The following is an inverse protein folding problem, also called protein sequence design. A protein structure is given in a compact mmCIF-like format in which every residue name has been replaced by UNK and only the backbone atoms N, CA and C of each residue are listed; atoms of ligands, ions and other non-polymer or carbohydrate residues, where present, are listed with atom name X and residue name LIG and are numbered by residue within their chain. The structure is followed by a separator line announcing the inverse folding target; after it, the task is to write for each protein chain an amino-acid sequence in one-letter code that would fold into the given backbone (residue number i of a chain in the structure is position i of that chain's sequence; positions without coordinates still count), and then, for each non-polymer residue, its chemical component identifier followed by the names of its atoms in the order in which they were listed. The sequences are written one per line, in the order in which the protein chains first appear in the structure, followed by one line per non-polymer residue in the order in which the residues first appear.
data_IF_293730959744
#
_entry.id   IF_293730959744
#
_cell.length_a   1.000
_cell.length_b   1.000
_cell.length_c   1.000
_cell.angle_alpha   90.00
_cell.angle_beta   90.00
_cell.angle_gamma   90.00
#
_symmetry.space_group_name_H-M   'P 1'
#
loop_
_entity.id
_entity.type
_entity.pdbx_description
1 polymer ?
#
# COMPACT_ATOMS: atom_id res chain seq x y z
N UNK A 1 -19.69 -66.81 13.48
CA UNK A 1 -19.06 -65.91 14.74
C UNK A 1 -20.62 -65.36 14.49
N UNK A 2 -21.47 -64.98 15.84
CA UNK A 2 -22.54 -63.99 15.69
C UNK A 2 -21.67 -62.56 15.87
N UNK A 3 -22.14 -61.47 14.83
CA UNK A 3 -21.79 -60.08 15.26
C UNK A 3 -22.50 -60.06 16.39
N UNK A 4 -21.82 -59.45 17.28
CA UNK A 4 -21.97 -59.03 18.31
C UNK A 4 -23.03 -57.34 18.26
N UNK A 5 -23.91 -57.35 18.41
CA UNK A 5 -24.37 -55.65 17.97
C UNK A 5 -23.76 -54.86 18.72
N UNK A 6 -22.86 -53.98 19.33
CA UNK A 6 -22.53 -52.66 19.35
C UNK A 6 -23.56 -51.87 19.76
N UNK A 7 -24.44 -51.23 20.98
CA UNK A 7 -24.86 -49.98 20.44
C UNK A 7 -24.70 -48.90 19.85
N UNK A 8 -25.56 -48.34 19.35
CA UNK A 8 -25.66 -47.12 17.99
C UNK A 8 -24.64 -46.17 18.27
N UNK A 9 -24.60 -46.01 19.72
CA UNK A 9 -23.58 -45.21 20.56
C UNK A 9 -22.10 -45.35 20.39
N UNK A 10 -22.40 -46.60 20.45
CA UNK A 10 -20.81 -46.99 21.03
C UNK A 10 -19.86 -47.08 19.23
N UNK A 11 -20.85 -47.66 18.53
CA UNK A 11 -20.59 -47.07 17.20
C UNK A 11 -20.20 -45.82 16.42
N UNK A 12 -21.22 -45.10 16.79
CA UNK A 12 -20.59 -43.40 16.50
C UNK A 12 -19.52 -42.89 17.38
N UNK A 13 -19.21 -43.66 18.49
CA UNK A 13 -17.91 -42.58 19.11
C UNK A 13 -17.01 -43.36 18.56
N UNK A 14 -16.89 -44.78 17.90
CA UNK A 14 -15.92 -45.50 17.35
C UNK A 14 -15.26 -44.82 15.89
N UNK A 15 -16.35 -44.47 15.09
CA UNK A 15 -16.38 -43.64 13.95
C UNK A 15 -15.85 -42.66 14.21
N UNK A 16 -16.00 -41.70 15.08
CA UNK A 16 -15.63 -40.45 15.62
C UNK A 16 -13.97 -40.65 15.59
N UNK A 17 -13.65 -41.35 16.52
CA UNK A 17 -12.05 -41.66 16.78
C UNK A 17 -11.65 -42.15 15.70
N UNK A 18 -12.25 -42.77 14.74
CA UNK A 18 -11.22 -43.11 13.56
C UNK A 18 -11.04 -42.03 12.76
N UNK A 19 -12.10 -40.96 12.12
CA UNK A 19 -12.32 -40.15 11.68
C UNK A 19 -11.30 -38.96 12.13
N UNK A 20 -11.04 -38.99 13.42
CA UNK A 20 -10.18 -37.81 14.01
C UNK A 20 -8.58 -38.16 13.80
N UNK A 21 -8.62 -40.12 13.83
CA UNK A 21 -7.05 -40.55 14.25
C UNK A 21 -6.88 -40.41 12.57
N UNK A 22 -7.90 -40.53 11.98
CA UNK A 22 -7.20 -40.77 9.94
C UNK A 22 -6.82 -39.18 9.62
N UNK A 23 -7.43 -38.61 9.85
CA UNK A 23 -7.31 -36.70 9.78
C UNK A 23 -6.26 -36.47 10.23
N UNK A 24 -5.77 -36.82 11.82
CA UNK A 24 -4.56 -36.29 12.07
C UNK A 24 -3.65 -36.90 10.89
N UNK A 25 -3.71 -38.22 10.83
CA UNK A 25 -2.30 -38.78 10.28
C UNK A 25 -2.21 -37.81 8.92
N UNK A 26 -2.88 -38.11 7.95
CA UNK A 26 -3.26 -37.09 7.18
C UNK A 26 -2.63 -35.53 7.24
N UNK A 27 -2.59 -34.75 8.28
CA UNK A 27 -2.66 -33.50 7.96
C UNK A 27 -1.08 -33.39 8.61
N UNK A 28 -0.94 -34.51 9.67
CA UNK A 28 0.77 -34.49 10.29
C UNK A 28 1.94 -34.13 9.62
N UNK A 29 2.21 -34.42 8.19
CA UNK A 29 3.16 -34.53 7.82
C UNK A 29 3.71 -33.40 7.43
N UNK A 30 2.71 -31.77 7.36
CA UNK A 30 2.70 -30.71 6.39
C UNK A 30 2.11 -29.47 7.52
N UNK A 31 1.39 -29.71 8.12
CA UNK A 31 1.16 -28.57 8.98
C UNK A 31 1.49 -28.84 10.63
N UNK A 32 1.58 -27.79 11.68
CA UNK A 32 1.40 -27.96 12.71
C UNK A 32 -0.22 -27.86 13.16
N UNK A 33 0.07 -29.08 14.06
CA UNK A 33 -1.74 -29.35 14.74
C UNK A 33 -1.85 -28.98 15.99
N UNK A 34 -3.15 -28.09 16.41
CA UNK A 34 -3.24 -27.62 17.30
C UNK A 34 -4.60 -28.53 17.76
N UNK A 35 -4.99 -29.53 19.00
CA UNK A 35 -6.08 -30.59 19.18
C UNK A 35 -6.18 -29.63 20.55
N UNK A 36 -7.57 -29.90 20.96
CA UNK A 36 -7.83 -29.48 22.15
C UNK A 36 -8.84 -30.40 22.78
N UNK A 37 -8.78 -30.95 24.27
CA UNK A 37 -9.48 -31.87 24.69
C UNK A 37 -10.30 -31.52 25.41
N UNK A 38 -11.40 -30.69 24.75
CA UNK A 38 -12.72 -30.45 25.32
C UNK A 38 -13.22 -29.70 23.93
N UNK A 39 -14.86 -30.22 23.72
CA UNK A 39 -15.73 -30.36 22.65
C UNK A 39 -16.15 -28.77 22.93
N UNK A 40 -15.65 -27.54 22.89
CA UNK A 40 -16.21 -26.06 22.95
C UNK A 40 -15.78 -25.93 21.35
N UNK A 41 -16.64 -25.87 20.71
CA UNK A 41 -17.31 -25.30 19.34
C UNK A 41 -16.48 -25.94 18.15
N UNK A 42 -16.88 -27.64 17.91
CA UNK A 42 -17.52 -27.68 16.80
C UNK A 42 -16.33 -28.11 15.32
N UNK A 43 -14.86 -27.61 16.44
CA UNK A 43 -13.48 -27.71 15.01
C UNK A 43 -12.84 -28.98 15.59
N UNK A 44 -12.16 -29.98 14.98
CA UNK A 44 -11.56 -31.24 15.64
C UNK A 44 -10.38 -31.09 15.36
N UNK A 45 -9.62 -30.25 14.07
CA UNK A 45 -8.33 -29.83 14.25
C UNK A 45 -8.32 -28.12 13.93
N UNK A 46 -7.06 -27.40 14.54
CA UNK A 46 -6.65 -26.36 13.74
C UNK A 46 -5.34 -26.44 13.60
N UNK A 47 -5.35 -26.12 11.84
CA UNK A 47 -3.58 -26.21 11.09
C UNK A 47 -2.46 -24.90 11.28
N UNK A 48 -1.80 -24.89 11.22
CA UNK A 48 -1.26 -24.06 10.75
C UNK A 48 0.36 -24.59 9.79
N UNK A 49 0.32 -23.90 9.05
CA UNK A 49 1.54 -24.16 7.75
C UNK A 49 2.68 -24.23 8.78
N UNK A 50 3.60 -25.21 8.71
CA UNK A 50 5.28 -25.55 8.93
C UNK A 50 6.09 -24.93 8.07
N UNK A 51 6.17 -23.39 8.85
CA UNK A 51 7.15 -22.48 7.68
C UNK A 51 8.43 -22.62 8.32
N UNK A 52 8.97 -23.51 7.69
CA UNK A 52 10.36 -23.88 8.19
C UNK A 52 11.99 -22.95 8.10
N UNK A 53 11.59 -21.86 6.64
CA UNK A 53 12.33 -21.31 6.43
C UNK A 53 12.06 -19.57 6.72
N UNK A 54 11.44 -19.61 7.74
CA UNK A 54 11.05 -18.35 8.49
C UNK A 54 11.42 -17.98 9.93
N UNK A 55 12.17 -16.45 9.85
CA UNK A 55 12.57 -16.06 11.22
C UNK A 55 11.32 -15.80 11.88
N UNK A 56 11.36 -15.61 13.60
CA UNK A 56 10.41 -14.98 14.65
C UNK A 56 10.05 -13.59 14.28
N UNK A 57 10.31 -13.14 13.39
CA UNK A 57 10.37 -11.79 13.10
C UNK A 57 9.52 -11.75 11.42
N UNK A 58 8.95 -12.83 10.85
CA UNK A 58 8.88 -12.94 9.54
C UNK A 58 7.47 -11.50 9.71
N UNK A 59 7.36 -10.83 8.25
CA UNK A 59 5.82 -9.88 8.43
C UNK A 59 4.62 -10.20 8.34
N UNK A 60 4.59 -11.76 7.66
CA UNK A 60 3.13 -12.26 7.29
C UNK A 60 3.04 -13.41 8.95
N UNK A 61 1.87 -12.99 9.76
CA UNK A 61 1.59 -13.63 10.82
C UNK A 61 1.14 -15.10 9.97
N UNK A 62 1.42 -16.30 10.52
CA UNK A 62 0.57 -17.32 10.13
C UNK A 62 -0.96 -17.33 9.93
N UNK A 63 -1.31 -18.25 9.14
CA UNK A 63 -2.75 -17.94 9.10
C UNK A 63 -3.38 -19.62 9.46
N UNK A 64 -4.15 -19.39 10.14
CA UNK A 64 -4.42 -20.92 10.80
C UNK A 64 -5.80 -21.98 9.92
N UNK A 65 -5.87 -22.70 9.56
CA UNK A 65 -6.57 -23.57 9.15
C UNK A 65 -7.57 -24.10 9.70
N UNK A 66 -8.80 -24.49 9.73
CA UNK A 66 -10.15 -25.47 10.64
C UNK A 66 -10.21 -26.34 9.77
N UNK A 67 -10.39 -27.52 10.82
CA UNK A 67 -10.41 -29.01 10.47
C UNK A 67 -11.39 -29.66 10.99
N UNK A 68 -12.48 -29.96 10.57
CA UNK A 68 -13.49 -30.83 10.85
C UNK A 68 -13.44 -32.39 10.36
N UNK A 69 -13.44 -33.39 11.03
CA UNK A 69 -13.27 -34.49 10.75
C UNK A 69 -14.34 -35.15 11.11
N UNK A 70 -15.17 -36.35 9.77
CA UNK A 70 -16.21 -36.98 10.04
C UNK A 70 -16.00 -38.48 9.20
N UNK A 71 -16.67 -39.41 10.08
CA UNK A 71 -16.66 -40.73 9.45
C UNK A 71 -18.21 -41.33 8.80
N UNK A 72 -18.56 -41.35 7.41
CA UNK A 72 -19.40 -42.37 7.00
C UNK A 72 -19.93 -43.61 7.19
N UNK A 73 -20.18 -44.67 7.85
CA UNK A 73 -20.53 -45.92 7.85
C UNK A 73 -20.59 -46.08 6.99
N UNK A 74 -21.71 -45.62 6.02
CA UNK A 74 -22.17 -45.80 4.53
C UNK A 74 -23.29 -44.65 3.91
N UNK A 75 -23.68 -44.72 3.02
CA UNK A 75 -24.22 -43.88 2.15
C UNK A 75 -25.61 -43.42 2.74
N UNK A 76 -26.24 -43.90 3.70
CA UNK A 76 -26.97 -43.27 4.35
C UNK A 76 -26.99 -42.75 5.49
N UNK A 77 -25.60 -42.25 6.25
CA UNK A 77 -25.05 -41.34 7.18
C UNK A 77 -25.29 -40.04 6.58
N UNK A 78 -25.34 -38.78 7.12
CA UNK A 78 -25.63 -37.64 6.93
C UNK A 78 -24.69 -36.80 8.22
N UNK A 79 -24.12 -35.91 8.13
CA UNK A 79 -23.52 -34.92 9.22
C UNK A 79 -23.90 -33.57 8.77
N UNK A 80 -24.19 -32.99 10.08
CA UNK A 80 -23.87 -31.24 9.42
C UNK A 80 -23.05 -30.41 10.18
N UNK A 81 -22.70 -29.50 9.30
CA UNK A 81 -21.56 -28.60 9.53
C UNK A 81 -22.27 -27.22 9.65
N UNK A 82 -21.98 -26.61 11.10
CA UNK A 82 -22.54 -25.21 10.80
C UNK A 82 -22.06 -23.99 9.95
N UNK A 83 -22.95 -23.51 9.64
CA UNK A 83 -22.92 -22.38 8.74
C UNK A 83 -21.47 -21.41 9.48
N UNK A 84 -21.60 -21.16 10.55
CA UNK A 84 -20.53 -20.21 10.66
C UNK A 84 -19.24 -20.87 10.48
N UNK A 85 -18.76 -21.90 10.43
CA UNK A 85 -17.43 -22.06 9.79
C UNK A 85 -17.46 -22.36 8.31
N UNK A 86 -18.06 -22.02 7.59
CA UNK A 86 -18.57 -22.46 6.34
C UNK A 86 -18.41 -20.52 5.62
N UNK A 87 -19.37 -19.54 6.65
CA UNK A 87 -19.26 -18.66 5.84
C UNK A 87 -19.22 -17.59 6.94
N UNK A 88 -18.67 -16.33 6.50
CA UNK A 88 -18.67 -15.46 7.66
C UNK A 88 -20.10 -14.39 8.24
N UNK A 89 -19.67 -13.58 8.61
CA UNK A 89 -21.34 -12.76 9.41
C UNK A 89 -21.70 -11.59 8.04
N UNK A 90 -20.70 -11.67 7.01
CA UNK A 90 -21.54 -11.02 5.71
C UNK A 90 -21.84 -11.98 5.09
N UNK A 91 -21.28 -13.17 4.84
CA UNK A 91 -22.21 -14.39 3.91
C UNK A 91 -21.03 -14.99 3.04
N UNK A 92 -19.89 -14.01 3.71
CA UNK A 92 -19.04 -14.67 2.19
C UNK A 92 -18.33 -16.16 2.50
N UNK A 93 -17.58 -16.83 1.89
CA UNK A 93 -17.20 -18.12 2.25
C UNK A 93 -16.14 -18.16 2.71
N UNK A 94 -15.77 -18.98 3.51
CA UNK A 94 -14.57 -18.88 4.49
C UNK A 94 -13.22 -19.92 3.77
N UNK A 95 -12.15 -19.33 3.50
CA UNK A 95 -11.31 -19.87 2.36
C UNK A 95 -10.40 -20.86 3.03
N UNK A 96 -10.50 -20.67 4.79
CA UNK A 96 -9.64 -21.41 5.55
C UNK A 96 -10.34 -22.65 6.34
N UNK A 97 -11.75 -23.10 5.99
CA UNK A 97 -12.40 -24.02 6.51
C UNK A 97 -12.22 -25.67 5.52
N UNK A 98 -12.14 -26.33 6.15
CA UNK A 98 -11.81 -27.39 5.32
C UNK A 98 -12.97 -28.88 5.77
N UNK A 99 -13.79 -29.61 5.55
CA UNK A 99 -14.05 -31.00 6.10
C UNK A 99 -13.27 -31.98 5.02
N UNK A 100 -13.17 -33.33 5.86
CA UNK A 100 -12.39 -34.05 5.40
C UNK A 100 -13.21 -35.36 6.33
N UNK A 101 -13.78 -36.67 5.38
CA UNK A 101 -14.70 -36.97 5.76
C UNK A 101 -14.06 -38.36 5.52
N UNK A 102 -13.68 -39.18 6.00
CA UNK A 102 -13.56 -40.79 5.94
C UNK A 102 -14.33 -42.17 5.44
N UNK A 103 -14.69 -42.96 5.19
CA UNK A 103 -15.32 -43.84 5.30
C UNK A 103 -14.20 -45.75 5.00
N UNK A 104 -14.72 -46.91 4.70
CA UNK A 104 -14.34 -47.81 4.53
C UNK A 104 -13.93 -48.40 6.20
N UNK A 105 -13.26 -49.50 5.34
CA UNK A 105 -12.44 -50.22 6.74
C UNK A 105 -11.27 -50.42 6.85
N UNK A 106 -10.22 -50.78 7.45
CA UNK A 106 -9.06 -50.52 7.78
C UNK A 106 -8.50 -50.96 6.10
N UNK A 107 -8.95 -52.26 5.82
CA UNK A 107 -7.78 -52.75 4.30
C UNK A 107 -8.40 -51.73 3.21
N UNK A 108 -9.63 -51.05 3.56
CA UNK A 108 -9.90 -50.39 1.65
C UNK A 108 -10.25 -49.13 2.94
N UNK A 109 -9.47 -47.99 2.99
CA UNK A 109 -9.73 -46.43 3.57
C UNK A 109 -9.99 -45.68 2.87
N UNK A 110 -11.23 -44.81 2.59
CA UNK A 110 -11.55 -43.87 1.49
C UNK A 110 -11.51 -42.20 2.11
N UNK A 111 -11.01 -41.70 1.63
CA UNK A 111 -10.79 -40.25 2.20
C UNK A 111 -11.59 -38.97 1.26
N UNK A 112 -12.46 -37.60 1.98
CA UNK A 112 -12.35 -36.87 1.15
C UNK A 112 -12.20 -35.47 1.35
N UNK A 113 -12.13 -34.41 0.62
CA UNK A 113 -11.59 -33.92 1.14
C UNK A 113 -12.35 -32.35 0.07
N UNK A 114 -12.99 -31.47 1.34
CA UNK A 114 -14.56 -30.16 0.92
C UNK A 114 -13.77 -28.86 1.59
N UNK A 115 -13.77 -27.72 0.55
CA UNK A 115 -13.83 -26.93 1.10
C UNK A 115 -15.02 -26.08 1.79
N UNK A 116 -15.23 -25.40 2.44
CA UNK A 116 -16.22 -24.18 2.56
C UNK A 116 -16.90 -23.54 1.16
N UNK A 117 -16.06 -23.78 -0.24
CA UNK A 117 -16.82 -23.44 -1.35
C UNK A 117 -17.50 -24.72 -1.51
N UNK A 118 -17.08 -25.84 -1.68
CA UNK A 118 -17.51 -26.96 -1.65
C UNK A 118 -19.14 -27.68 -1.29
N UNK A 119 -18.51 -27.09 0.09
CA UNK A 119 -19.92 -27.24 1.19
C UNK A 119 -20.74 -26.40 0.99
N UNK A 120 -20.98 -25.31 0.21
CA UNK A 120 -22.04 -23.42 -0.09
C UNK A 120 -22.63 -24.30 -1.62
N UNK A 121 -21.82 -25.08 -2.51
CA UNK A 121 -22.04 -24.71 -3.74
C UNK A 121 -22.63 -25.94 -4.24
N UNK A 122 -22.57 -27.58 -3.52
CA UNK A 122 -22.86 -28.30 -3.63
C UNK A 122 -23.89 -29.09 -2.78
N UNK A 123 -23.85 -28.52 -1.37
CA UNK A 123 -24.76 -29.33 -0.23
C UNK A 123 -26.34 -28.06 0.11
N UNK A 124 -27.19 -29.18 0.47
CA UNK A 124 -28.08 -27.84 0.86
C UNK A 124 -28.57 -27.50 2.40
N UNK A 125 -28.49 -26.26 2.63
CA UNK A 125 -28.41 -25.58 4.28
C UNK A 125 -30.06 -25.83 4.45
N UNK A 126 -30.37 -26.18 5.96
CA UNK A 126 -31.43 -26.56 6.47
C UNK A 126 -31.81 -25.52 7.08
N UNK A 127 -33.03 -25.72 7.85
CA UNK A 127 -33.52 -24.11 8.46
C UNK A 127 -32.95 -24.09 9.63
N UNK A 128 -32.01 -25.26 10.38
CA UNK A 128 -31.29 -24.71 11.76
C UNK A 128 -29.54 -24.13 11.27
N UNK A 129 -29.91 -23.42 10.25
CA UNK A 129 -28.36 -22.61 9.90
C UNK A 129 -27.17 -23.96 9.92
N UNK A 130 -27.89 -25.37 9.45
CA UNK A 130 -26.56 -25.86 8.85
C UNK A 130 -26.27 -27.01 7.84
N UNK A 131 -25.57 -27.58 6.93
CA UNK A 131 -25.17 -27.89 6.04
C UNK A 131 -25.48 -28.94 5.82
N UNK A 132 -26.15 -29.83 5.51
CA UNK A 132 -26.50 -31.06 5.42
C UNK A 132 -25.74 -32.13 4.14
N UNK A 133 -24.58 -32.47 4.91
CA UNK A 133 -23.61 -33.43 4.11
C UNK A 133 -24.20 -35.43 3.83
N UNK A 134 -24.59 -35.18 2.66
CA UNK A 134 -25.29 -36.70 2.98
C UNK A 134 -24.35 -37.63 2.44
N UNK A 135 -24.32 -39.18 2.77
CA UNK A 135 -22.93 -39.80 2.52
C UNK A 135 -23.26 -40.32 0.74
N UNK A 136 -24.62 -40.20 0.27
CA UNK A 136 -25.01 -40.74 -0.90
C UNK A 136 -24.48 -40.02 -1.74
N UNK A 137 -24.63 -38.53 -1.46
CA UNK A 137 -24.08 -37.28 -2.60
C UNK A 137 -22.60 -37.58 -2.25
N UNK A 138 -21.77 -37.42 -1.01
CA UNK A 138 -20.49 -37.37 -1.26
C UNK A 138 -19.55 -38.63 -1.63
N UNK A 139 -19.85 -40.17 -1.35
CA UNK A 139 -19.61 -41.44 -1.36
C UNK A 139 -19.70 -41.72 -3.12
N UNK A 140 -20.76 -41.26 -3.73
CA UNK A 140 -20.91 -41.55 -5.45
C UNK A 140 -20.29 -40.54 -5.84
N UNK A 141 -19.48 -39.93 -5.16
CA UNK A 141 -18.68 -38.59 -6.27
C UNK A 141 -17.30 -38.82 -5.84
N UNK A 142 -16.58 -39.13 -7.45
CA UNK A 142 -15.27 -39.23 -7.59
C UNK A 142 -14.69 -37.52 -7.03
N UNK A 143 -15.11 -36.61 -6.98
CA UNK A 143 -15.12 -35.12 -6.96
C UNK A 143 -13.87 -34.86 -5.92
N UNK A 144 -14.56 -35.47 -4.63
CA UNK A 144 -13.98 -34.95 -3.68
C UNK A 144 -13.11 -35.69 -2.92
N UNK A 145 -12.56 -37.14 -3.40
CA UNK A 145 -12.11 -37.91 -3.36
C UNK A 145 -10.48 -37.48 -3.04
N UNK A 146 -9.54 -38.25 -2.18
CA UNK A 146 -8.31 -37.82 -1.84
C UNK A 146 -7.92 -38.90 -2.46
N UNK A 147 -7.46 -38.80 -4.09
CA UNK A 147 -6.90 -39.92 -4.71
C UNK A 147 -4.89 -39.46 -4.75
N UNK A 148 -4.47 -38.19 -4.42
CA UNK A 148 -3.38 -38.04 -4.70
C UNK A 148 -3.30 -37.28 -3.38
N UNK A 149 -2.71 -37.67 -1.79
CA UNK A 149 -2.51 -36.63 -0.78
C UNK A 149 -1.52 -35.57 -1.08
N UNK A 150 -0.75 -35.68 -1.52
CA UNK A 150 0.29 -34.53 -1.63
C UNK A 150 -0.43 -33.35 -1.91
N UNK A 151 -1.42 -33.46 -3.57
CA UNK A 151 -2.10 -32.83 -4.13
C UNK A 151 -3.26 -31.70 -3.46
N UNK A 152 -3.63 -32.90 -2.56
CA UNK A 152 -5.01 -32.51 -1.27
C UNK A 152 -4.02 -31.37 -0.39
N UNK A 153 -3.00 -31.92 0.09
CA UNK A 153 -2.23 -30.98 1.34
C UNK A 153 -1.98 -29.45 0.91
N UNK A 154 -1.65 -29.87 -0.74
CA UNK A 154 -1.63 -28.66 -1.62
C UNK A 154 -2.34 -27.38 -1.50
N UNK A 155 -3.48 -27.90 -2.09
CA UNK A 155 -4.72 -27.40 -1.97
C UNK A 155 -4.71 -26.37 -0.55
N UNK A 156 -4.76 -27.76 0.34
CA UNK A 156 -5.31 -26.96 1.86
C UNK A 156 -3.85 -25.48 1.79
N UNK A 157 -2.51 -25.71 2.16
CA UNK A 157 -1.44 -24.94 1.84
C UNK A 157 -2.11 -23.60 1.25
N UNK A 158 -2.28 -23.57 -0.43
CA UNK A 158 -2.49 -22.38 -1.01
C UNK A 158 -3.92 -22.04 -0.61
N UNK A 159 -4.76 -22.58 -0.07
CA UNK A 159 -6.21 -21.82 0.80
C UNK A 159 -5.65 -20.89 2.03
N UNK A 160 -4.57 -21.55 2.69
CA UNK A 160 -4.30 -20.29 3.72
C UNK A 160 -3.35 -19.79 3.31
N UNK A 161 -2.38 -19.45 2.53
CA UNK A 161 -1.57 -18.43 2.03
C UNK A 161 -2.34 -17.53 1.39
N UNK A 162 -4.04 -18.11 0.74
CA UNK A 162 -4.93 -16.57 0.11
C UNK A 162 -5.81 -15.77 1.22
N UNK A 163 -5.65 -17.28 2.26
CA UNK A 163 -7.03 -16.22 3.48
C UNK A 163 -6.72 -15.11 4.06
N UNK A 164 -7.47 -14.35 4.42
CA UNK A 164 -7.37 -12.90 4.69
C UNK A 164 -7.38 -12.57 6.54
N UNK A 165 -5.80 -12.49 6.55
CA UNK A 165 -6.03 -12.02 7.97
C UNK A 165 -6.91 -12.40 9.41
N UNK A 166 -6.99 -10.73 9.18
CA UNK A 166 -8.48 -10.36 10.25
C UNK A 166 -9.72 -11.19 10.02
N UNK A 167 -10.37 -11.53 9.05
CA UNK A 167 -11.03 -12.26 9.20
C UNK A 167 -11.05 -13.76 9.72
N UNK A 168 -9.70 -14.22 9.23
CA UNK A 168 -8.94 -15.44 9.74
C UNK A 168 -8.40 -15.19 12.04
N UNK A 169 -8.55 -14.32 11.73
CA UNK A 169 -8.11 -14.35 13.82
C UNK A 169 -9.56 -14.22 14.60
N UNK A 170 -10.06 -13.00 13.34
CA UNK A 170 -11.25 -13.07 14.57
C UNK A 170 -12.53 -14.17 14.40
N UNK A 171 -12.50 -14.55 13.81
CA UNK A 171 -13.33 -15.85 13.57
C UNK A 171 -12.24 -16.92 14.35
N UNK A 172 -10.91 -17.28 15.39
CA UNK A 172 -10.53 -17.60 15.66
C UNK A 172 -10.21 -17.61 16.89
N UNK A 173 -11.15 -16.05 17.59
CA UNK A 173 -10.90 -15.54 18.64
C UNK A 173 -11.44 -16.42 19.80
N UNK A 174 -11.96 -17.68 19.60
CA UNK A 174 -12.35 -18.20 20.63
C UNK A 174 -11.61 -19.13 21.07
N UNK A 175 -10.53 -19.45 19.81
CA UNK A 175 -9.55 -20.93 20.47
C UNK A 175 -8.38 -20.09 20.80
N UNK A 176 -7.85 -18.86 20.22
CA UNK A 176 -6.03 -18.54 20.44
C UNK A 176 -6.63 -17.66 21.95
N UNK A 177 -6.11 -17.63 22.55
CA UNK A 177 -5.87 -17.12 23.96
C UNK A 177 -6.04 -16.04 23.45
N UNK A 178 -7.20 -15.21 24.14
CA UNK A 178 -7.75 -13.55 23.84
C UNK A 178 -6.28 -13.04 24.37
N UNK A 179 -6.23 -12.08 23.94
CA UNK A 179 -5.61 -10.73 24.51
C UNK A 179 -6.70 -10.16 25.37
N UNK A 180 -7.09 -11.26 25.66
CA UNK A 180 -8.57 -10.51 26.86
C UNK A 180 -7.38 -10.01 27.55
N UNK A 181 -6.91 -8.87 27.11
CA UNK A 181 -6.79 -7.36 28.53
C UNK A 181 -7.75 -7.62 29.26
N UNK A 182 -7.64 -8.93 30.66
CA UNK A 182 -8.49 -8.95 31.87
C UNK A 182 -8.53 -6.88 32.21
N UNK A 183 -9.76 -5.92 31.29
CA UNK A 183 -9.58 -5.16 31.89
C UNK A 183 -10.02 -4.65 33.23
N UNK A 184 -10.67 -5.61 34.13
CA UNK A 184 -11.02 -5.58 35.34
C UNK A 184 -9.56 -6.01 36.55
N UNK A 185 -8.65 -6.63 35.59
CA UNK A 185 -7.33 -7.06 36.28
C UNK A 185 -6.93 -6.10 37.02
N UNK A 186 -6.86 -5.70 38.03
CA UNK A 186 -5.77 -4.97 39.07
C UNK A 186 -5.56 -5.13 40.35
N UNK A 187 -4.28 -4.59 40.63
CA UNK A 187 -3.68 -5.28 41.93
C UNK A 187 -4.85 -5.60 42.78
N UNK A 188 -5.01 -6.23 44.22
CA UNK A 188 -6.12 -6.09 45.03
C UNK A 188 -5.41 -5.10 45.98
N UNK A 189 -4.74 -4.44 46.23
CA UNK A 189 -3.87 -3.24 46.88
C UNK A 189 -4.71 -2.03 46.79
N UNK A 190 -5.10 -2.00 45.14
CA UNK A 190 -5.60 -1.06 44.88
C UNK A 190 -7.57 -0.92 44.61
N UNK A 191 -7.78 -2.25 45.19
CA UNK A 191 -9.32 -2.35 44.90
C UNK A 191 -9.68 -1.84 47.00
N UNK A 192 -8.58 -1.66 47.68
CA UNK A 192 -9.32 -1.01 49.02
C UNK A 192 -9.69 0.07 48.86
N UNK A 193 -10.78 0.43 49.73
CA UNK A 193 -11.70 1.56 49.80
C UNK A 193 -11.18 2.71 50.74
N UNK A 194 -9.92 3.00 50.08
CA UNK A 194 -9.50 3.93 50.60
C UNK A 194 -9.52 5.30 49.50
N UNK A 195 -10.08 6.39 50.91
CA UNK A 195 -10.07 7.96 50.03
C UNK A 195 -8.66 8.40 49.47
N UNK A 196 -8.95 8.55 48.31
CA UNK A 196 -7.56 9.15 47.53
C UNK A 196 -8.07 10.44 46.70
N UNK A 197 -7.39 11.36 45.92
CA UNK A 197 -7.99 12.50 45.69
C UNK A 197 -8.08 12.58 43.75
N UNK A 198 -7.78 11.17 43.31
CA UNK A 198 -8.17 10.84 42.35
C UNK A 198 -9.76 10.30 42.07
N UNK A 199 -9.86 9.48 43.00
CA UNK A 199 -11.89 8.94 42.84
C UNK A 199 -11.12 7.52 43.30
N UNK A 200 -11.81 6.95 41.89
CA UNK A 200 -12.34 5.16 42.02
C UNK A 200 -10.96 4.96 41.19
N UNK A 201 -10.18 4.34 41.96
CA UNK A 201 -8.76 3.99 40.58
C UNK A 201 -9.00 3.02 40.01
N UNK A 202 -9.77 1.44 40.42
CA UNK A 202 -10.21 0.86 39.53
C UNK A 202 -10.37 1.04 38.26
N UNK A 203 -12.18 1.89 38.09
CA UNK A 203 -12.34 2.38 37.24
C UNK A 203 -11.87 3.73 36.28
N UNK A 204 -10.76 4.26 36.69
CA UNK A 204 -10.05 4.85 36.09
C UNK A 204 -8.54 3.98 35.40
N UNK A 205 -8.30 3.25 36.11
CA UNK A 205 -7.07 2.30 35.08
C UNK A 205 -8.05 1.45 34.11
N UNK A 206 -9.45 0.79 34.66
CA UNK A 206 -10.34 0.29 32.99
C UNK A 206 -9.82 0.77 32.19
N UNK A 207 -10.25 2.58 32.46
CA UNK A 207 -10.67 3.26 31.06
C UNK A 207 -9.31 3.42 30.46
N UNK A 208 -8.13 3.14 31.44
CA UNK A 208 -6.83 3.26 30.79
C UNK A 208 -6.16 2.24 29.40
N UNK A 209 -6.81 1.22 30.12
CA UNK A 209 -6.53 -0.10 30.20
C UNK A 209 -7.52 -0.71 28.43
N UNK A 210 -8.69 0.27 28.58
CA UNK A 210 -9.64 0.34 27.24
C UNK A 210 -8.91 1.28 26.22
N UNK A 211 -8.58 2.35 26.40
CA UNK A 211 -7.64 3.20 26.01
C UNK A 211 -6.76 2.56 24.89
N UNK A 212 -5.90 1.67 25.94
CA UNK A 212 -4.19 1.48 25.28
C UNK A 212 -5.07 0.33 24.69
N UNK A 213 -5.99 -0.62 24.91
CA UNK A 213 -6.27 -1.20 23.49
C UNK A 213 -7.13 -1.01 22.46
N UNK A 214 -7.71 0.27 22.36
CA UNK A 214 -8.16 1.02 21.74
C UNK A 214 -6.95 1.73 20.72
N UNK A 215 -5.94 1.97 20.86
CA UNK A 215 -4.72 2.11 20.22
C UNK A 215 -4.45 1.40 19.88
N UNK A 216 -4.02 0.43 20.44
CA UNK A 216 -3.20 -0.56 19.81
C UNK A 216 -3.83 -1.31 17.99
N UNK A 217 -5.74 -0.89 18.12
CA UNK A 217 -6.10 -1.20 16.77
C UNK A 217 -6.19 -0.39 16.64
N UNK A 218 -5.97 1.03 16.75
CA UNK A 218 -5.55 2.21 15.70
C UNK A 218 -4.23 1.82 15.10
N UNK A 219 -3.10 1.82 15.71
CA UNK A 219 -1.94 1.36 15.12
C UNK A 219 -1.88 0.14 14.17
N UNK A 220 -2.41 -0.59 14.06
CA UNK A 220 -2.85 -2.07 13.51
C UNK A 220 -3.27 -1.65 12.08
N UNK A 221 -4.56 -0.44 11.88
CA UNK A 221 -5.19 -0.27 10.84
C UNK A 221 -4.52 1.03 10.28
N UNK A 222 -3.04 1.99 11.34
CA UNK A 222 -1.69 2.47 10.88
C UNK A 222 -0.83 1.96 9.70
N UNK A 223 -0.27 0.80 10.63
CA UNK A 223 0.16 0.20 10.21
C UNK A 223 -0.22 -0.60 8.84
N UNK A 224 -1.42 -0.79 8.42
CA UNK A 224 -1.61 -1.75 7.22
C UNK A 224 -1.82 -0.30 6.11
N UNK A 225 -2.06 0.68 6.36
CA UNK A 225 -2.03 1.79 5.50
C UNK A 225 -0.72 2.32 5.56
N UNK A 226 0.35 2.47 5.92
CA UNK A 226 1.76 2.65 5.83
C UNK A 226 1.77 1.60 4.67
N UNK A 227 2.02 -0.01 5.14
CA UNK A 227 2.33 -1.08 4.31
C UNK A 227 1.68 -1.02 3.13
N UNK A 228 0.58 -0.64 2.36
CA UNK A 228 -0.57 -0.15 0.78
C UNK A 228 0.06 0.84 0.77
N UNK A 229 0.66 1.84 1.12
CA UNK A 229 1.80 2.91 0.75
C UNK A 229 2.81 2.88 -0.27
N UNK A 230 3.33 1.57 0.88
CA UNK A 230 4.99 1.37 0.59
C UNK A 230 4.77 0.30 -0.90
N UNK A 231 3.72 -0.86 -1.12
CA UNK A 231 3.50 -1.63 -1.96
C UNK A 231 2.78 -1.19 -3.02
N UNK A 232 2.57 -0.11 -2.93
CA UNK A 232 1.44 0.59 -4.43
C UNK A 232 2.52 0.69 -5.38
N UNK A 233 1.98 0.57 -6.89
CA UNK A 233 2.94 1.09 -7.84
C UNK A 233 2.10 2.25 -8.25
N UNK A 234 1.20 2.82 -8.58
CA UNK A 234 0.30 4.01 -8.52
C UNK A 234 0.17 4.76 -7.98
N UNK A 235 1.14 6.26 -8.11
CA UNK A 235 1.40 7.16 -6.80
C UNK A 235 -0.11 8.20 -6.58
N UNK A 236 -1.15 7.80 -7.72
CA UNK A 236 -2.39 8.54 -7.33
C UNK A 236 -3.31 7.56 -5.98
N UNK A 237 -2.81 5.95 -6.43
CA UNK A 237 -3.66 5.59 -5.60
C UNK A 237 -2.75 5.32 -3.92
N UNK A 238 -1.49 5.50 -3.89
CA UNK A 238 -0.64 5.95 -3.12
C UNK A 238 -0.56 7.29 -2.04
N UNK A 239 -1.27 8.06 -2.76
CA UNK A 239 -1.61 9.44 -2.27
C UNK A 239 -2.96 9.39 -1.63
N UNK A 240 -4.33 8.74 -2.42
CA UNK A 240 -5.00 8.71 -1.94
C UNK A 240 -5.25 7.93 -0.67
N UNK A 241 -4.77 7.04 -0.12
CA UNK A 241 -4.33 6.11 1.05
C UNK A 241 -3.97 6.72 2.19
N UNK A 242 -2.40 7.83 1.47
CA UNK A 242 -1.86 8.86 2.64
C UNK A 242 -3.03 9.59 2.99
N UNK A 243 -3.30 10.39 1.85
CA UNK A 243 -4.22 11.50 2.64
C UNK A 243 -5.76 11.37 3.16
N UNK A 244 -6.20 10.25 3.38
CA UNK A 244 -6.89 9.41 4.32
C UNK A 244 -5.68 9.28 5.48
N UNK A 245 -4.98 8.28 5.32
CA UNK A 245 -4.33 8.21 6.87
C UNK A 245 -4.18 9.60 7.24
N UNK A 246 -3.48 10.91 6.81
CA UNK A 246 -3.68 11.98 7.35
C UNK A 246 -4.80 12.28 7.69
N UNK A 247 -6.24 12.03 7.25
CA UNK A 247 -7.55 13.21 7.47
C UNK A 247 -8.07 12.13 8.69
N UNK A 248 -7.63 10.95 9.03
CA UNK A 248 -8.39 9.70 10.01
C UNK A 248 -8.17 9.89 11.00
N UNK A 249 -7.25 9.49 11.57
CA UNK A 249 -6.11 10.03 12.59
C UNK A 249 -4.92 10.98 13.09
N UNK A 250 -5.95 12.46 13.04
CA UNK A 250 -5.55 13.19 13.39
C UNK A 250 -5.19 13.52 15.07
N UNK A 251 -5.05 12.22 15.89
CA UNK A 251 -4.38 11.97 17.25
C UNK A 251 -2.76 11.50 17.11
N UNK A 252 -2.46 11.14 15.97
CA UNK A 252 -1.16 10.87 15.52
C UNK A 252 -0.47 11.57 14.63
N UNK A 253 1.20 11.82 15.33
CA UNK A 253 1.75 12.81 14.56
C UNK A 253 2.61 11.96 13.22
N UNK A 254 2.69 12.10 12.13
CA UNK A 254 2.70 11.85 10.92
C UNK A 254 4.41 12.62 10.25
N UNK A 255 5.16 11.89 9.63
CA UNK A 255 5.86 12.79 8.71
C UNK A 255 5.27 13.66 7.80
N UNK A 256 5.88 15.44 7.89
CA UNK A 256 4.93 16.10 7.23
C UNK A 256 5.29 15.44 5.16
N UNK A 257 5.80 14.55 5.17
CA UNK A 257 6.36 14.59 3.80
C UNK A 257 5.72 13.03 3.80
N UNK A 258 4.75 12.38 4.32
CA UNK A 258 3.66 11.75 4.33
C UNK A 258 2.60 11.35 2.94
N UNK A 259 2.37 12.94 3.20
CA UNK A 259 1.13 13.50 2.41
C UNK A 259 2.04 14.90 1.80
N UNK A 260 1.80 15.25 0.41
CA UNK A 260 1.92 16.66 0.09
C UNK A 260 0.77 16.98 -1.04
N UNK A 261 0.38 17.86 -0.67
CA UNK A 261 -0.79 18.28 -1.77
C UNK A 261 0.27 18.98 -3.04
N UNK A 262 1.38 19.43 -3.39
CA UNK A 262 2.15 19.70 -4.40
C UNK A 262 2.45 18.78 -5.18
N UNK A 263 3.00 17.40 -4.20
CA UNK A 263 3.53 16.17 -4.94
C UNK A 263 2.39 15.06 -5.42
N UNK A 264 1.51 15.47 -4.81
CA UNK A 264 -0.27 14.75 -5.52
C UNK A 264 -0.61 15.79 -6.80
N UNK A 265 -0.37 17.30 -6.88
CA UNK A 265 -1.07 17.93 -8.10
C UNK A 265 0.25 17.58 -8.92
N UNK A 266 1.38 17.59 -8.64
CA UNK A 266 2.76 17.47 -9.85
C UNK A 266 2.17 15.87 -10.55
N UNK A 267 1.92 15.01 -9.75
CA UNK A 267 1.50 13.31 -10.12
C UNK A 267 0.08 13.79 -11.22
N UNK A 268 -0.92 14.26 -10.75
CA UNK A 268 -1.61 14.48 -11.59
C UNK A 268 -1.17 15.43 -12.91
N UNK A 269 -0.97 16.47 -13.28
CA UNK A 269 -0.30 17.34 -13.62
C UNK A 269 0.47 16.40 -14.75
N UNK A 270 1.41 15.67 -14.37
CA UNK A 270 2.03 14.84 -14.80
C UNK A 270 1.36 13.81 -15.64
N UNK A 271 0.43 12.81 -15.39
CA UNK A 271 -0.12 11.93 -16.07
C UNK A 271 -0.97 12.45 -17.26
N UNK A 272 -1.90 13.50 -16.95
CA UNK A 272 -2.25 14.36 -17.65
C UNK A 272 -1.40 15.06 -19.41
N UNK A 273 -0.54 15.37 -18.74
CA UNK A 273 0.83 15.63 -19.52
C UNK A 273 0.56 14.39 -20.81
N UNK A 274 1.42 13.40 -19.89
CA UNK A 274 1.54 12.32 -20.80
C UNK A 274 0.86 11.68 -21.50
N UNK A 275 -0.97 11.69 -21.07
CA UNK A 275 -1.88 11.28 -21.73
C UNK A 275 -2.04 12.15 -22.97
N UNK A 276 -2.37 13.19 -22.55
CA UNK A 276 -2.51 14.17 -23.96
C UNK A 276 -1.00 14.25 -25.20
N UNK A 277 -0.65 13.90 -24.55
CA UNK A 277 1.11 13.98 -25.25
C UNK A 277 0.87 12.69 -26.31
N UNK A 278 0.28 11.60 -25.62
CA UNK A 278 0.44 10.30 -26.31
C UNK A 278 -1.13 10.08 -27.35
N UNK A 279 -1.76 10.62 -27.11
CA UNK A 279 -3.09 10.53 -28.08
C UNK A 279 -2.71 11.87 -28.66
N UNK A 280 -2.08 12.58 -28.90
CA UNK A 280 -1.72 13.48 -30.00
C UNK A 280 -0.44 12.90 -31.23
N UNK A 281 0.12 11.86 -30.81
CA UNK A 281 1.42 11.12 -31.24
C UNK A 281 2.37 11.88 -31.26
N UNK A 282 2.48 12.35 -30.00
CA UNK A 282 3.53 13.91 -29.60
C UNK A 282 4.14 13.30 -29.11
N UNK A 283 4.11 12.36 -28.04
CA UNK A 283 4.79 11.96 -26.64
C UNK A 283 6.43 11.87 -26.85
N UNK A 284 7.01 10.97 -27.71
CA UNK A 284 8.37 10.73 -28.26
C UNK A 284 8.98 11.52 -28.78
N UNK A 285 8.01 12.76 -29.58
CA UNK A 285 9.17 13.95 -30.17
C UNK A 285 9.51 14.61 -28.93
N UNK A 286 8.62 15.05 -28.05
CA UNK A 286 8.44 15.89 -26.86
C UNK A 286 9.61 15.38 -25.94
N UNK A 287 9.52 14.08 -25.66
CA UNK A 287 11.12 13.09 -24.70
C UNK A 287 12.26 13.63 -25.59
N UNK A 288 12.25 13.66 -26.98
CA UNK A 288 13.16 13.84 -27.14
C UNK A 288 13.80 14.95 -27.61
N UNK A 289 13.15 15.90 -27.68
CA UNK A 289 13.12 17.42 -27.82
C UNK A 289 13.82 17.87 -26.25
N UNK A 290 13.17 17.47 -24.95
CA UNK A 290 13.70 17.39 -23.80
C UNK A 290 15.22 17.02 -24.00
N UNK A 291 15.49 15.92 -24.48
CA UNK A 291 16.97 15.88 -24.16
C UNK A 291 18.26 16.28 -25.61
N UNK A 292 17.66 16.63 -26.76
CA UNK A 292 18.34 17.67 -27.21
C UNK A 292 18.65 19.17 -26.81
N UNK A 293 17.13 19.84 -25.73
CA UNK A 293 17.24 21.50 -25.43
C UNK A 293 17.95 20.69 -23.99
N UNK A 294 18.26 19.69 -22.78
CA UNK A 294 18.80 19.88 -21.97
C UNK A 294 20.50 19.53 -22.66
N UNK A 295 20.82 18.47 -23.47
CA UNK A 295 22.06 18.37 -23.71
C UNK A 295 22.49 19.96 -24.01
N UNK A 296 22.08 20.80 -25.44
CA UNK A 296 22.44 21.54 -25.79
C UNK A 296 22.46 22.74 -24.75
N UNK A 297 21.67 23.04 -23.65
CA UNK A 297 21.78 24.06 -22.55
C UNK A 297 23.12 23.87 -21.75
N UNK A 298 23.44 22.60 -21.47
CA UNK A 298 24.22 22.07 -20.63
C UNK A 298 25.86 22.49 -21.37
N UNK A 299 25.87 22.35 -22.63
CA UNK A 299 26.80 22.50 -23.76
C UNK A 299 27.34 23.40 -23.79
N UNK A 300 26.32 24.39 -24.17
CA UNK A 300 26.20 25.96 -23.97
C UNK A 300 27.06 26.56 -22.98
N UNK A 301 26.59 26.31 -21.61
CA UNK A 301 26.08 26.74 -20.55
C UNK A 301 27.73 26.85 -20.06
N UNK A 302 28.15 25.61 -20.26
CA UNK A 302 29.70 25.05 -19.61
C UNK A 302 30.67 25.87 -20.06
N UNK A 303 30.97 25.93 -21.14
CA UNK A 303 32.07 27.63 -21.26
C UNK A 303 32.48 28.67 -20.83
N UNK A 304 30.66 28.91 -20.17
CA UNK A 304 30.77 30.31 -19.63
C UNK A 304 30.32 30.53 -18.08
N UNK A 305 30.52 29.46 -17.71
CA UNK A 305 30.46 29.34 -15.81
C UNK A 305 31.83 29.68 -15.47
N UNK A 306 31.64 30.64 -14.53
CA UNK A 306 30.78 31.14 -14.20
C UNK A 306 30.34 32.25 -14.72
N UNK A 307 28.81 32.33 -14.99
CA UNK A 307 28.30 33.74 -15.39
C UNK A 307 28.54 35.40 -14.54
N UNK A 308 29.31 36.01 -15.13
CA UNK A 308 29.29 37.29 -14.45
C UNK A 308 28.28 37.96 -13.67
N UNK A 309 28.41 38.60 -12.28
CA UNK A 309 26.27 39.18 -12.17
C UNK A 309 26.17 40.18 -12.70
N UNK A 310 26.89 40.38 -13.72
CA UNK A 310 26.43 42.20 -14.46
C UNK A 310 25.91 41.46 -15.99
N UNK A 311 26.15 39.97 -15.95
CA UNK A 311 25.97 39.35 -17.16
C UNK A 311 24.37 38.23 -16.98
N UNK A 312 23.80 38.34 -18.13
CA UNK A 312 22.87 37.10 -18.22
C UNK A 312 23.60 36.46 -19.60
N UNK A 313 22.87 34.90 -19.37
CA UNK A 313 22.42 34.20 -20.60
C UNK A 313 21.59 33.83 -21.37
N UNK A 314 21.35 34.02 -22.26
CA UNK A 314 19.98 34.42 -22.95
C UNK A 314 20.23 33.03 -24.13
N UNK A 315 19.30 31.97 -23.44
CA UNK A 315 19.13 30.66 -24.70
C UNK A 315 17.73 31.22 -25.39
N UNK A 316 17.80 30.83 -26.51
CA UNK A 316 16.72 30.63 -27.47
C UNK A 316 16.59 29.71 -28.14
N UNK A 317 15.58 28.87 -28.25
CA UNK A 317 14.90 27.68 -28.65
C UNK A 317 14.12 27.73 -29.74
N UNK A 318 14.54 26.91 -31.06
CA UNK A 318 13.50 26.88 -32.32
C UNK A 318 13.01 25.73 -32.35
N UNK A 319 12.09 25.73 -32.86
CA UNK A 319 11.03 24.14 -32.84
C UNK A 319 9.61 24.29 -33.71
N UNK A 320 9.29 23.23 -34.05
CA UNK A 320 8.40 23.17 -35.21
C UNK A 320 6.92 22.74 -33.83
N UNK A 321 6.06 24.08 -33.57
CA UNK A 321 4.71 24.29 -32.89
C UNK A 321 4.00 22.84 -32.77
N UNK A 322 3.83 22.25 -34.06
CA UNK A 322 3.28 21.29 -34.07
C UNK A 322 3.47 19.73 -33.76
N UNK A 323 4.98 19.75 -34.02
CA UNK A 323 5.44 18.60 -34.43
C UNK A 323 6.72 18.11 -33.31
N UNK A 324 7.06 19.34 -32.78
CA UNK A 324 8.32 19.23 -31.61
C UNK A 324 9.45 18.81 -32.45
N UNK A 325 9.54 19.05 -33.63
CA UNK A 325 11.08 18.72 -34.39
C UNK A 325 11.36 19.93 -34.84
N UNK A 326 12.76 19.87 -35.17
CA UNK A 326 13.61 20.62 -35.95
C UNK A 326 14.07 21.51 -34.55
N UNK A 327 14.52 21.10 -33.53
CA UNK A 327 15.03 21.65 -32.52
C UNK A 327 16.43 22.48 -32.39
N UNK A 328 16.21 23.57 -32.28
CA UNK A 328 17.59 24.33 -32.34
C UNK A 328 17.57 24.87 -30.75
N UNK A 329 19.23 24.49 -30.44
CA UNK A 329 19.15 26.06 -29.75
C UNK A 329 20.52 26.78 -29.37
N UNK A 330 20.36 27.75 -29.55
CA UNK A 330 21.47 28.83 -29.43
C UNK A 330 21.67 29.38 -28.02
N UNK A 331 23.02 30.22 -27.51
CA UNK A 331 22.67 30.54 -26.57
C UNK A 331 23.70 32.07 -26.32
N UNK A 332 23.61 33.22 -25.77
CA UNK A 332 24.66 34.09 -26.19
C UNK A 332 24.48 34.27 -24.45
N UNK A 333 25.71 35.20 -23.61
CA UNK A 333 25.80 35.97 -22.79
C UNK A 333 26.09 37.41 -23.34
N UNK A 334 25.08 38.49 -22.57
CA UNK A 334 24.83 39.29 -22.73
C UNK A 334 24.69 40.49 -21.15
N UNK A 335 25.26 41.88 -21.26
CA UNK A 335 25.08 42.66 -20.34
C UNK A 335 23.71 43.05 -19.51
N UNK A 336 23.78 42.53 -18.81
CA UNK A 336 22.40 42.74 -17.46
C UNK A 336 21.62 43.92 -18.17
N UNK A 337 22.24 44.94 -18.13
CA UNK A 337 21.78 46.25 -18.32
C UNK A 337 20.81 46.38 -19.80
N UNK A 338 20.90 45.61 -20.71
CA UNK A 338 20.51 44.94 -21.81
C UNK A 338 18.82 44.91 -21.52
N UNK A 339 18.78 43.95 -20.90
CA UNK A 339 17.67 43.63 -20.30
C UNK A 339 17.05 44.32 -18.67
N UNK A 340 17.90 44.73 -18.08
CA UNK A 340 16.99 45.58 -16.85
C UNK A 340 16.83 46.80 -17.03
N UNK A 341 15.93 47.34 -17.41
CA UNK A 341 15.54 49.14 -17.79
C UNK A 341 16.20 49.49 -16.67
N UNK A 342 16.59 49.40 -15.20
CA UNK A 342 16.43 50.08 -14.19
C UNK A 342 16.94 49.86 -12.80
N UNK A 343 18.08 50.07 -12.03
CA UNK A 343 19.29 50.17 -11.37
C UNK A 343 18.66 49.35 -9.89
N UNK A 344 17.82 49.19 -9.68
CA UNK A 344 16.67 48.29 -9.05
C UNK A 344 16.62 47.01 -8.74
N UNK A 345 16.44 47.26 -10.19
CA UNK A 345 16.51 45.65 -10.70
C UNK A 345 17.87 44.28 -10.53
N UNK A 346 18.63 45.45 -10.70
CA UNK A 346 19.80 44.62 -11.09
C UNK A 346 20.53 44.24 -9.26
N UNK A 347 20.19 45.16 -8.93
CA UNK A 347 20.47 44.72 -7.06
C UNK A 347 19.41 44.14 -6.27
N UNK A 348 18.26 43.55 -6.64
CA UNK A 348 17.33 42.43 -6.53
C UNK A 348 17.81 41.47 -6.70
N UNK A 349 18.30 41.46 -7.90
CA UNK A 349 19.28 39.99 -8.25
C UNK A 349 20.73 39.46 -7.75
N UNK A 350 21.09 40.88 -7.27
CA UNK A 350 22.08 40.17 -6.82
C UNK A 350 22.26 39.46 -5.36
N UNK A 351 21.09 39.39 -4.98
CA UNK A 351 20.68 39.25 -3.42
C UNK A 351 20.16 37.56 -3.69
N UNK A 352 20.09 36.84 -4.82
CA UNK A 352 18.79 35.46 -4.58
C UNK A 352 20.13 34.52 -5.19
N UNK A 353 19.71 33.51 -4.09
CA UNK A 353 20.67 32.19 -4.13
C UNK A 353 20.14 31.49 -5.64
N UNK A 354 21.03 31.36 -6.70
CA UNK A 354 20.51 30.41 -7.48
C UNK A 354 20.23 29.32 -6.95
N UNK A 355 18.76 28.45 -7.41
CA UNK A 355 18.09 28.87 -9.11
C UNK A 355 17.11 29.56 -9.24
N UNK A 356 16.66 30.22 -7.97
CA UNK A 356 15.12 31.13 -7.67
C UNK A 356 14.71 32.14 -8.66
N UNK A 357 15.89 32.26 -9.74
CA UNK A 357 15.67 33.75 -10.80
C UNK A 357 16.01 33.27 -12.06
N UNK A 358 14.41 33.10 -12.94
CA UNK A 358 14.88 32.39 -14.36
C UNK A 358 13.50 33.38 -14.52
N UNK A 359 14.55 34.86 -15.37
CA UNK A 359 13.50 35.25 -16.34
C UNK A 359 12.77 34.90 -18.00
N UNK A 360 11.37 34.94 -18.45
CA UNK A 360 10.98 33.92 -19.51
C UNK A 360 10.78 35.24 -20.65
N UNK A 361 10.97 35.31 -20.98
CA UNK A 361 10.37 36.22 -22.37
C UNK A 361 9.95 35.18 -23.56
N UNK A 362 8.58 34.90 -23.70
CA UNK A 362 8.01 34.22 -24.66
C UNK A 362 7.95 35.39 -25.97
N UNK A 363 7.80 34.94 -27.37
CA UNK A 363 8.15 35.23 -28.29
C UNK A 363 7.82 33.95 -29.11
N UNK A 364 6.12 34.03 -29.55
CA UNK A 364 5.19 33.59 -30.70
C UNK A 364 6.01 32.20 -31.11
N UNK A 365 4.40 31.74 -31.54
CA UNK A 365 4.68 30.28 -32.03
C UNK A 365 6.25 29.73 -32.28
N UNK A 366 6.53 28.62 -32.30
CA UNK A 366 7.99 28.09 -32.71
C UNK A 366 9.44 28.48 -32.42
N UNK A 367 9.24 29.25 -31.10
CA UNK A 367 10.40 30.10 -30.14
C UNK A 367 9.99 30.31 -29.13
N UNK A 368 11.44 29.78 -28.11
CA UNK A 368 10.94 30.37 -26.91
C UNK A 368 12.50 30.87 -26.00
N UNK A 369 12.36 32.07 -25.89
CA UNK A 369 13.59 32.37 -25.44
C UNK A 369 13.54 32.86 -23.64
N UNK A 370 14.64 32.21 -23.18
CA UNK A 370 14.47 32.23 -21.27
C UNK A 370 15.86 32.77 -21.05
N UNK A 371 16.16 33.77 -20.44
CA UNK A 371 17.20 34.58 -19.57
C UNK A 371 17.45 33.75 -18.28
N UNK A 372 18.77 33.62 -18.28
CA UNK A 372 18.75 33.09 -17.09
C UNK A 372 20.11 33.92 -16.32
N UNK A 373 19.55 34.26 -14.75
CA UNK A 373 20.44 35.52 -14.29
C UNK A 373 21.40 34.29 -13.14
N UNK A 374 22.33 33.96 -13.14
CA UNK A 374 23.69 33.55 -12.26
C UNK A 374 23.06 34.04 -11.26
N UNK A 375 22.52 33.43 -9.90
CA UNK A 375 22.42 33.54 -8.55
C UNK A 375 23.98 33.95 -8.11
N UNK A 376 23.95 34.35 -6.87
CA UNK A 376 24.99 34.08 -6.57
C UNK A 376 25.25 32.27 -5.77
N UNK A 377 26.77 31.93 -6.14
CA UNK A 377 26.95 30.68 -6.20
C UNK A 377 28.58 30.82 -5.27
N UNK A 378 27.83 30.70 -3.31
CA UNK A 378 28.86 30.54 -2.81
C UNK A 378 29.51 29.23 -2.89
N UNK A 379 30.45 29.12 -3.97
CA UNK A 379 31.52 28.35 -3.97
C UNK A 379 32.88 28.37 -2.61
N UNK A 380 32.49 27.26 -1.28
CA UNK A 380 33.41 27.38 -0.66
C UNK A 380 34.64 26.65 -0.56
N UNK A 381 35.05 25.69 -1.49
CA UNK A 381 36.01 25.12 -1.32
C UNK A 381 36.77 24.43 -2.76
N UNK A 382 38.09 24.28 -2.92
CA UNK A 382 39.16 23.94 -4.03
C UNK A 382 38.56 22.98 -4.47
N UNK A 383 37.58 21.80 -4.25
CA UNK A 383 37.20 20.60 -4.17
C UNK A 383 35.96 20.54 -5.25
N UNK A 384 35.18 21.83 -5.70
CA UNK A 384 34.04 21.62 -6.11
C UNK A 384 34.17 21.77 -7.95
N UNK A 385 35.03 21.68 -8.72
CA UNK A 385 35.54 21.38 -9.87
C UNK A 385 34.66 20.43 -10.74
N UNK A 386 34.93 19.23 -9.92
CA UNK A 386 33.96 17.61 -10.11
C UNK A 386 32.82 17.88 -9.86
N UNK A 387 32.67 18.78 -8.76
CA UNK A 387 31.14 19.02 -8.53
C UNK A 387 29.93 19.57 -9.27
N UNK A 388 30.98 20.67 -10.21
CA UNK A 388 30.12 21.30 -10.70
C UNK A 388 29.69 20.73 -12.11
N UNK A 389 30.03 19.83 -13.08
CA UNK A 389 29.41 18.92 -13.68
C UNK A 389 28.22 18.40 -13.73
N UNK A 390 28.09 17.53 -12.17
CA UNK A 390 26.93 17.38 -11.76
C UNK A 390 25.59 18.59 -10.79
N UNK A 391 26.42 19.89 -10.51
CA UNK A 391 25.37 20.82 -10.18
C UNK A 391 24.91 21.52 -11.29
N UNK A 392 25.28 21.20 -12.81
CA UNK A 392 25.30 22.22 -13.71
C UNK A 392 24.16 21.13 -14.71
N UNK A 393 24.02 20.02 -14.26
CA UNK A 393 23.13 19.22 -14.85
C UNK A 393 21.93 19.27 -14.23
N UNK A 394 21.80 19.45 -12.95
CA UNK A 394 20.94 19.71 -11.94
C UNK A 394 19.97 21.30 -12.52
N UNK A 395 20.71 22.04 -12.42
CA UNK A 395 20.31 23.23 -12.60
C UNK A 395 19.82 23.43 -14.23
N UNK A 396 20.51 22.95 -15.36
CA UNK A 396 19.87 22.77 -16.31
C UNK A 396 18.80 21.79 -16.83
N UNK A 397 18.68 20.67 -15.89
CA UNK A 397 17.05 19.90 -15.46
C UNK A 397 16.39 20.93 -15.07
N UNK A 398 16.28 21.43 -13.84
CA UNK A 398 15.59 22.40 -13.60
C UNK A 398 14.49 23.30 -14.59
N UNK A 399 15.68 24.17 -15.22
CA UNK A 399 15.19 24.89 -16.32
C UNK A 399 14.47 23.97 -17.34
N UNK A 400 15.16 23.37 -17.80
CA UNK A 400 14.62 22.13 -19.04
C UNK A 400 12.71 21.83 -18.91
N UNK A 401 12.83 21.84 -17.42
CA UNK A 401 11.59 21.16 -17.00
C UNK A 401 10.59 22.51 -17.35
N UNK A 402 10.63 24.07 -16.74
CA UNK A 402 10.59 25.06 -16.80
C UNK A 402 9.89 25.05 -18.33
N UNK A 403 10.92 25.62 -19.10
CA UNK A 403 10.85 25.70 -20.69
C UNK A 403 9.82 24.59 -21.36
N UNK A 404 9.85 23.75 -20.96
CA UNK A 404 8.91 22.79 -21.44
C UNK A 404 7.50 22.19 -21.23
N UNK A 405 7.11 22.73 -19.79
CA UNK A 405 5.78 22.78 -19.34
C UNK A 405 5.11 24.08 -20.10
N UNK A 406 6.07 25.47 -20.36
CA UNK A 406 5.82 26.04 -21.25
C UNK A 406 5.20 25.97 -22.51
N UNK A 407 6.48 25.18 -23.13
CA UNK A 407 6.16 25.04 -24.99
C UNK A 407 4.74 23.63 -25.13
N UNK A 408 4.59 23.16 -23.62
CA UNK A 408 3.30 22.22 -23.81
C UNK A 408 1.91 22.80 -23.31
N UNK A 409 2.36 23.97 -22.80
CA UNK A 409 1.22 24.68 -22.07
C UNK A 409 0.63 25.51 -23.84
N UNK A 410 1.78 26.49 -24.65
CA UNK A 410 1.22 27.06 -25.96
C UNK A 410 0.69 26.22 -26.64
N UNK A 411 0.84 24.67 -26.68
CA UNK A 411 0.49 23.86 -27.84
C UNK A 411 -0.78 23.59 -27.11
N UNK A 412 -0.97 22.93 -26.07
CA UNK A 412 -2.32 22.68 -25.18
C UNK A 412 -2.97 23.18 -24.61
N UNK A 413 -2.55 24.32 -24.02
CA UNK A 413 -3.49 25.15 -22.91
C UNK A 413 -4.06 26.55 -24.39
N UNK A 414 -5.79 26.45 -24.13
CA UNK A 414 -6.10 27.60 -24.47
C UNK A 414 -5.41 28.79 -24.46
N UNK A 415 -4.82 29.71 -24.80
CA UNK A 415 -4.17 30.57 -24.48
C UNK A 415 -4.80 31.58 -23.41
N UNK A 416 -4.42 31.95 -22.48
CA UNK A 416 -5.76 32.76 -21.50
C UNK A 416 -6.00 33.64 -22.57
N UNK A 417 -7.28 33.79 -22.27
CA UNK A 417 -8.21 34.73 -22.39
C UNK A 417 -7.49 35.90 -21.69
N UNK A 418 -7.37 36.81 -23.16
CA UNK A 418 -6.54 37.87 -23.08
C UNK A 418 -7.56 38.96 -22.17
N UNK A 419 -7.28 38.77 -20.26
CA UNK A 419 -7.23 39.55 -19.91
C UNK A 419 -5.70 40.41 -20.10
N UNK A 420 -5.93 41.42 -20.83
CA UNK A 420 -4.79 42.44 -20.55
C UNK A 420 -4.10 42.17 -18.79
N UNK A 421 -3.14 41.64 -19.05
CA UNK A 421 -2.14 41.46 -18.01
C UNK A 421 -1.22 42.72 -18.57
N UNK A 422 -2.15 43.80 -18.41
CA UNK A 422 -0.55 45.18 -17.96
C UNK A 422 0.45 44.53 -17.79
N UNK A 423 1.68 44.51 -18.18
CA UNK A 423 2.76 44.48 -17.73
C UNK A 423 3.14 45.03 -16.28
N UNK A 424 2.36 44.30 -15.38
CA UNK A 424 2.09 44.36 -13.56
C UNK A 424 3.19 43.19 -13.15
N UNK A 425 4.81 44.29 -13.40
CA UNK A 425 5.70 43.19 -12.04
C UNK A 425 5.63 42.37 -10.95
N UNK A 426 5.84 41.45 -10.97
CA UNK A 426 6.42 40.51 -10.44
C UNK A 426 6.41 41.20 -8.80
N UNK A 427 6.02 42.15 -8.44
CA UNK A 427 6.44 43.30 -7.67
C UNK A 427 6.16 42.96 -5.63
N UNK A 428 5.31 41.77 -5.53
CA UNK A 428 4.82 41.73 -4.22
C UNK A 428 5.50 41.00 -3.40
N UNK A 429 5.08 39.47 -4.30
CA UNK A 429 5.22 38.59 -3.40
C UNK A 429 6.79 37.51 -2.98
N UNK A 430 7.71 38.25 -3.74
CA UNK A 430 9.06 37.72 -3.27
C UNK A 430 10.14 39.32 -2.69
N UNK A 431 9.87 40.33 -2.07
CA UNK A 431 9.95 41.46 -1.15
C UNK A 431 9.90 40.92 0.04
N UNK A 432 8.33 40.38 0.65
CA UNK A 432 7.97 39.95 1.67
C UNK A 432 8.68 38.88 2.37
N UNK A 433 9.17 37.77 1.74
CA UNK A 433 10.00 36.58 1.77
C UNK A 433 11.11 36.60 2.64
N UNK A 434 11.70 37.48 2.41
CA UNK A 434 13.40 37.93 2.49
C UNK A 434 13.63 38.59 3.83
N UNK A 435 12.15 39.15 4.45
CA UNK A 435 12.31 40.07 6.14
C UNK A 435 12.03 39.31 6.86
N UNK A 436 11.75 37.87 6.81
CA UNK A 436 11.34 37.56 8.00
C UNK A 436 12.04 36.22 8.70
N UNK A 437 13.06 36.57 9.27
CA UNK A 437 14.01 35.63 9.90
C UNK A 437 13.90 36.50 11.80
N UNK A 438 13.44 36.15 12.34
CA UNK A 438 13.34 36.49 14.09
C UNK A 438 14.72 36.13 14.58
N UNK A 439 15.49 36.93 14.56
CA UNK A 439 16.42 36.85 15.70
C UNK A 439 15.91 36.45 16.52
N UNK A 440 16.60 35.05 17.30
CA UNK A 440 16.28 34.49 18.67
C UNK A 440 17.50 34.36 19.43
N UNK A 441 17.45 35.46 20.68
CA UNK A 441 18.10 35.09 21.30
C UNK A 441 17.92 34.12 22.45
#
# INVERSE_FOLDING_TARGET
MSEEEFPVWLRAMQNGTIGEARTRAFLIDRFWLLERSVDIDGADFIIQRRITSSNLLDEKPPRFGIVQAKFFAGSDTTHYIPKQYVTDKDGEVRTEFFLICHTGTEDDPKSYLLTAEDLVNDFTISSDNKIWVSGRKLLASSKYQILLRARSLDRIEHALLLADFKKNRSFLSWFLPDVTFDLNSIDSLYKEPIENWWGEIPEAFQKLKQAARDAIYDVEDIHRSLVAICQENDPEKALAVAERLNGSFGRWHFPDDLWSQDFYWVVLQHKNKVLTLKDAGLLDPFIRMKEIVLSAIARDLAPHMPIDLDQIHRIEIRYDPITFRDVAVAGKTLPIAEYCKNSNEIRACSRVSAPELTWYEMRHEGCVIVCWLPGRFCATGKNEVLEWKSHLKKIASYFVTKILDEIYDMRFEEPPDTVEKESGTLKSDFADRATSIPDKR
#
